data_IF_701375099410
#
_entry.id   IF_701375099410
#
_cell.length_a   1.000
_cell.length_b   1.000
_cell.length_c   1.000
_cell.angle_alpha   90.00
_cell.angle_beta   90.00
_cell.angle_gamma   90.00
#
_symmetry.space_group_name_H-M   'P 1'
#
loop_
_entity.id
_entity.type
_entity.pdbx_description
1 polymer ?
#
# COMPACT_ATOMS: atom_id res chain seq x y z
N UNK A 1 -4.17 -14.70 -24.91
CA UNK A 1 -3.16 -14.25 -24.83
C UNK A 1 -2.89 -13.27 -25.69
N UNK A 2 -2.57 -14.07 -26.83
CA UNK A 2 -2.27 -13.20 -28.10
C UNK A 2 -3.39 -12.28 -28.84
N UNK A 3 -4.44 -12.69 -28.69
CA UNK A 3 -5.58 -11.83 -28.91
C UNK A 3 -6.14 -10.62 -27.77
N UNK A 4 -5.63 -10.54 -26.45
CA UNK A 4 -6.07 -9.77 -25.60
C UNK A 4 -5.31 -8.52 -26.25
N UNK A 5 -6.42 -7.32 -26.01
CA UNK A 5 -5.67 -5.70 -25.77
C UNK A 5 -5.17 -5.61 -24.59
N UNK A 6 -5.69 -6.09 -23.67
CA UNK A 6 -4.83 -5.79 -21.96
C UNK A 6 -4.38 -7.40 -21.87
N UNK A 7 -3.05 -7.38 -21.06
CA UNK A 7 -2.49 -8.19 -19.84
C UNK A 7 -2.46 -7.25 -18.77
N UNK A 8 -3.43 -7.44 -17.61
CA UNK A 8 -3.10 -7.06 -16.72
C UNK A 8 -3.22 -8.09 -15.29
N UNK A 9 -2.32 -7.73 -14.37
CA UNK A 9 -1.70 -8.33 -13.26
C UNK A 9 -1.77 -7.65 -12.18
N UNK A 10 -2.61 -8.73 -10.65
CA UNK A 10 -3.22 -7.79 -9.86
C UNK A 10 -2.87 -8.41 -8.57
N UNK A 11 -2.57 -7.40 -7.60
CA UNK A 11 -2.67 -8.06 -5.88
C UNK A 11 -3.31 -7.60 -5.14
N UNK A 12 -3.88 -8.22 -4.88
CA UNK A 12 -4.48 -7.50 -3.32
C UNK A 12 -4.73 -8.44 -1.70
N UNK A 13 -5.56 -7.52 -1.04
CA UNK A 13 -6.17 -8.42 0.01
C UNK A 13 -7.48 -8.38 -0.18
N UNK A 14 -8.69 -8.91 0.91
CA UNK A 14 -9.83 -9.29 0.73
C UNK A 14 -10.63 -7.12 0.22
N UNK A 15 -10.01 -6.62 0.99
CA UNK A 15 -10.54 -5.21 1.12
C UNK A 15 -10.06 -4.32 -0.04
N UNK A 16 -8.69 -4.41 -0.83
CA UNK A 16 -8.31 -3.07 -1.48
C UNK A 16 -7.22 -4.06 -2.26
N UNK A 17 -7.02 -3.46 -3.36
CA UNK A 17 -5.96 -3.49 -4.37
C UNK A 17 -4.49 -3.41 -3.89
N UNK A 18 -3.41 -3.61 -3.73
CA UNK A 18 -2.11 -3.50 -3.31
C UNK A 18 -1.30 -3.61 -4.50
N UNK A 19 -1.01 -3.90 -5.76
CA UNK A 19 -0.50 -3.74 -6.64
C UNK A 19 -0.94 -4.29 -7.59
N UNK A 20 -0.55 -3.05 -8.72
CA UNK A 20 -1.35 -3.53 -10.60
C UNK A 20 0.23 -3.24 -11.11
N UNK A 21 -0.09 -4.46 -12.52
CA UNK A 21 1.15 -4.48 -13.39
C UNK A 21 0.99 -5.17 -14.51
N UNK A 22 0.58 -4.13 -15.54
CA UNK A 22 0.26 -4.17 -16.86
C UNK A 22 0.56 -3.61 -17.77
N UNK A 23 0.52 -4.24 -19.09
CA UNK A 23 0.38 -3.57 -20.39
C UNK A 23 -0.82 -3.94 -21.41
N UNK A 24 -1.16 -2.48 -22.02
CA UNK A 24 -2.46 -2.54 -22.99
C UNK A 24 -2.00 -1.95 -24.37
N UNK A 25 -2.88 -2.43 -24.93
CA UNK A 25 -3.01 -1.39 -26.46
C UNK A 25 -3.99 -0.54 -26.49
N UNK A 26 -3.82 0.92 -25.94
CA UNK A 26 -4.37 2.10 -25.94
C UNK A 26 -6.20 2.57 -25.23
N UNK A 27 -5.91 1.22 -24.40
CA UNK A 27 -7.36 0.97 -23.73
C UNK A 27 -7.85 2.54 -23.30
N UNK A 28 -9.27 2.36 -22.86
CA UNK A 28 -10.38 3.58 -22.55
C UNK A 28 -9.58 3.39 -21.15
N UNK A 29 -9.89 4.64 -19.98
CA UNK A 29 -9.50 4.40 -18.66
C UNK A 29 -10.56 3.71 -18.16
N UNK A 30 -11.86 3.90 -18.60
CA UNK A 30 -12.99 3.52 -17.85
C UNK A 30 -12.77 1.57 -17.58
N UNK A 31 -12.40 1.36 -19.30
CA UNK A 31 -12.19 0.05 -19.23
C UNK A 31 -11.36 -0.97 -18.15
N UNK A 32 -9.90 0.18 -18.33
CA UNK A 32 -9.25 -0.16 -17.21
C UNK A 32 -9.62 -0.16 -15.81
N UNK A 33 -10.77 0.60 -15.32
CA UNK A 33 -11.19 0.19 -14.10
C UNK A 33 -11.89 -0.84 -13.73
N UNK A 34 -12.75 -0.91 -14.22
CA UNK A 34 -13.46 -2.49 -14.71
C UNK A 34 -12.71 -3.42 -14.46
N UNK A 35 -11.72 -3.46 -15.06
CA UNK A 35 -11.12 -4.45 -14.99
C UNK A 35 -10.09 -4.76 -14.17
N UNK A 36 -9.79 -3.94 -13.14
CA UNK A 36 -9.16 -3.79 -11.90
C UNK A 36 -10.32 -4.13 -10.78
N UNK A 37 -11.77 -3.47 -11.14
CA UNK A 37 -12.55 -4.18 -10.33
C UNK A 37 -12.87 -5.42 -10.35
N UNK A 38 -12.90 -6.04 -11.59
CA UNK A 38 -13.52 -7.54 -11.90
C UNK A 38 -12.11 -8.55 -10.98
N UNK A 39 -11.43 -7.80 -11.63
CA UNK A 39 -9.81 -8.84 -10.98
C UNK A 39 -9.80 -8.57 -9.74
N UNK A 40 -10.54 -7.45 -8.94
CA UNK A 40 -10.57 -7.49 -7.05
C UNK A 40 -11.40 -8.34 -6.57
N UNK A 41 -13.08 -8.03 -7.20
CA UNK A 41 -13.77 -9.51 -7.14
C UNK A 41 -13.57 -10.95 -7.37
N UNK A 42 -12.75 -11.20 -8.70
CA UNK A 42 -12.35 -12.53 -8.99
C UNK A 42 -11.31 -12.88 -8.19
N UNK A 43 -10.53 -12.33 -7.19
CA UNK A 43 -9.66 -12.41 -6.24
C UNK A 43 -10.27 -12.98 -4.70
N UNK A 44 -11.43 -12.91 -4.50
CA UNK A 44 -12.57 -13.23 -3.26
C UNK A 44 -12.49 -14.53 -3.16
N UNK A 45 -12.99 -15.11 -4.03
CA UNK A 45 -12.96 -16.89 -3.74
C UNK A 45 -11.44 -17.55 -3.69
N UNK A 46 -10.07 -16.75 -4.48
CA UNK A 46 -9.48 -17.62 -4.03
C UNK A 46 -8.62 -17.31 -2.79
N UNK A 47 -9.28 -15.92 -2.18
CA UNK A 47 -8.96 -15.70 -0.62
C UNK A 47 -9.90 -16.75 0.21
N UNK A 48 -10.56 -16.93 0.07
CA UNK A 48 -11.68 -17.99 0.64
C UNK A 48 -11.02 -18.80 1.00
N UNK A 49 -10.46 -19.52 -0.20
CA UNK A 49 -9.98 -20.95 0.01
C UNK A 49 -8.70 -20.65 0.36
N UNK A 50 -7.85 -19.84 0.31
CA UNK A 50 -6.72 -19.90 1.00
C UNK A 50 -7.16 -19.48 2.88
N UNK A 51 -7.82 -18.83 3.11
CA UNK A 51 -8.24 -18.78 4.40
C UNK A 51 -8.81 -20.10 4.90
N UNK A 52 -10.14 -20.88 4.37
CA UNK A 52 -9.91 -21.86 4.21
C UNK A 52 -8.60 -23.30 4.96
N UNK A 53 -8.58 -22.97 4.01
CA UNK A 53 -6.58 -23.95 3.80
C UNK A 53 -5.81 -23.71 5.22
N UNK A 54 -5.86 -22.07 5.78
CA UNK A 54 -5.27 -21.97 6.44
C UNK A 54 -5.95 -22.39 8.09
N UNK A 55 -7.07 -22.14 8.01
CA UNK A 55 -7.87 -22.69 8.90
C UNK A 55 -7.62 -24.47 8.94
N UNK A 56 -8.19 -25.42 8.39
CA UNK A 56 -7.66 -26.40 8.26
C UNK A 56 -6.64 -27.53 8.25
N UNK A 57 -5.57 -26.85 7.91
CA UNK A 57 -4.00 -27.47 8.20
C UNK A 57 -2.95 -26.49 8.04
N UNK A 58 -2.93 -24.85 8.05
CA UNK A 58 -2.20 -24.10 8.49
C UNK A 58 -1.83 -24.13 9.33
N UNK A 59 -0.33 -23.52 9.83
CA UNK A 59 0.59 -23.38 11.10
C UNK A 59 -0.59 -22.18 11.72
N UNK A 60 0.21 -22.29 13.23
CA UNK A 60 -0.26 -21.14 13.97
C UNK A 60 -0.06 -20.13 13.91
N UNK A 61 -0.38 -19.12 13.74
CA UNK A 61 0.53 -17.85 14.31
C UNK A 61 1.26 -17.38 15.13
N UNK A 62 2.72 -17.08 15.15
CA UNK A 62 3.17 -16.97 16.24
C UNK A 62 3.04 -16.13 17.47
N UNK A 63 2.46 -16.94 18.54
CA UNK A 63 2.63 -15.61 19.45
C UNK A 63 3.33 -14.98 20.57
N UNK A 64 4.50 -15.27 20.05
CA UNK A 64 5.47 -14.29 20.68
C UNK A 64 6.44 -13.15 19.82
N UNK A 65 5.73 -13.01 18.75
CA UNK A 65 5.93 -11.87 17.90
C UNK A 65 4.76 -10.30 19.60
N UNK A 66 6.39 -9.58 19.52
CA UNK A 66 5.85 -8.48 20.12
C UNK A 66 5.80 -7.25 19.14
N UNK A 67 4.71 -6.28 19.12
CA UNK A 67 4.89 -5.51 18.39
C UNK A 67 5.81 -3.69 18.90
N UNK A 68 6.48 -3.99 18.10
CA UNK A 68 7.28 -2.18 18.96
C UNK A 68 5.91 -1.11 19.06
N UNK A 69 6.02 -0.48 20.24
CA UNK A 69 5.44 0.84 20.17
C UNK A 69 6.01 2.12 21.16
N UNK A 70 5.71 3.10 20.36
CA UNK A 70 6.40 4.23 20.96
C UNK A 70 5.36 4.97 21.56
N UNK A 71 5.95 5.32 23.31
CA UNK A 71 5.40 5.92 24.41
C UNK A 71 4.90 7.08 23.41
N UNK A 72 3.50 7.39 23.86
CA UNK A 72 2.53 8.46 23.17
C UNK A 72 3.10 9.39 24.00
N UNK A 73 3.44 10.12 24.95
CA UNK A 73 4.21 11.16 25.35
C UNK A 73 5.13 11.85 24.95
N UNK A 74 6.20 10.75 24.98
CA UNK A 74 7.60 10.90 24.04
C UNK A 74 7.57 11.43 22.95
N UNK A 75 6.45 10.56 21.95
CA UNK A 75 5.84 10.70 20.71
C UNK A 75 5.59 12.35 20.55
N UNK A 76 4.47 12.78 21.93
CA UNK A 76 4.22 14.14 21.31
C UNK A 76 5.05 15.21 21.69
N UNK A 77 5.90 15.24 22.70
CA UNK A 77 6.92 16.17 22.76
C UNK A 77 8.05 15.99 21.56
N UNK A 78 8.15 15.06 20.70
CA UNK A 78 9.12 15.09 19.41
C UNK A 78 8.38 16.23 18.31
N UNK A 79 7.06 15.26 18.65
CA UNK A 79 6.05 16.32 17.49
C UNK A 79 6.19 17.80 17.97
N UNK A 80 5.81 17.90 18.90
CA UNK A 80 5.81 19.33 19.27
C UNK A 80 7.08 20.28 18.94
N UNK A 81 8.38 19.73 19.64
CA UNK A 81 9.49 20.75 18.78
C UNK A 81 10.02 20.59 17.68
N UNK A 82 9.22 19.30 16.71
CA UNK A 82 9.99 19.51 15.13
C UNK A 82 9.19 19.33 14.10
N UNK A 83 7.70 19.58 14.73
CA UNK A 83 6.28 19.90 13.66
C UNK A 83 6.57 20.86 12.76
N UNK A 84 6.35 22.27 13.30
CA UNK A 84 6.47 23.06 12.66
C UNK A 84 7.49 23.81 11.74
N UNK A 85 9.29 22.93 11.89
CA UNK A 85 10.14 23.03 11.18
C UNK A 85 10.02 21.81 9.85
N UNK A 86 9.63 20.78 10.18
CA UNK A 86 9.14 19.67 9.71
C UNK A 86 8.09 20.14 8.39
N UNK A 87 7.24 20.81 8.86
CA UNK A 87 6.00 21.43 7.71
C UNK A 87 6.74 22.34 6.72
N UNK A 88 6.92 23.60 7.84
CA UNK A 88 8.28 24.54 6.48
C UNK A 88 8.81 24.06 5.76
N UNK A 89 9.87 22.81 5.86
CA UNK A 89 10.63 22.50 5.02
C UNK A 89 9.81 21.95 3.70
N UNK A 90 9.22 21.10 4.35
CA UNK A 90 8.17 20.44 3.15
C UNK A 90 7.15 21.53 1.85
N UNK A 91 6.74 22.20 2.50
CA UNK A 91 6.03 23.14 2.38
C UNK A 91 7.11 24.45 1.51
N UNK A 92 7.63 24.80 1.98
CA UNK A 92 8.25 26.40 1.42
C UNK A 92 9.46 26.21 0.50
N UNK A 93 9.81 24.77 0.14
CA UNK A 93 11.24 24.28 -0.61
C UNK A 93 10.87 23.28 -1.37
N UNK A 94 10.86 23.75 -2.89
CA UNK A 94 10.27 22.82 -4.07
C UNK A 94 11.40 22.04 -4.39
N UNK A 95 13.11 22.62 -4.07
CA UNK A 95 14.29 21.13 -4.27
C UNK A 95 14.27 20.45 -3.16
N UNK A 96 14.38 19.11 -3.44
CA UNK A 96 15.25 18.33 -2.43
C UNK A 96 16.02 19.06 -2.11
N UNK A 97 17.33 19.38 -2.47
CA UNK A 97 18.63 19.73 -1.73
C UNK A 97 18.11 20.88 -0.80
N UNK A 98 17.12 21.74 -0.96
CA UNK A 98 16.62 22.88 -0.06
C UNK A 98 15.46 22.25 1.39
N UNK A 99 15.22 21.16 0.97
CA UNK A 99 14.69 20.30 2.09
C UNK A 99 15.37 19.92 2.64
N UNK A 100 16.33 18.89 2.28
CA UNK A 100 17.47 17.80 3.00
C UNK A 100 18.22 19.26 4.27
N UNK A 101 18.64 20.16 3.52
CA UNK A 101 19.45 21.51 3.91
C UNK A 101 18.51 22.00 5.71
N UNK A 102 17.40 22.27 5.33
CA UNK A 102 16.31 23.18 6.22
C UNK A 102 16.09 22.04 7.19
N UNK A 103 16.07 20.12 7.01
CA UNK A 103 15.46 19.36 8.17
C UNK A 103 16.82 18.90 8.55
N UNK A 104 17.86 18.86 8.23
CA UNK A 104 19.78 18.54 8.91
C UNK A 104 19.98 19.64 9.52
N UNK A 105 19.46 20.80 9.55
CA UNK A 105 20.28 22.40 10.35
C UNK A 105 19.81 22.29 11.66
#
# INVERSE_FOLDING_TARGET
>A
MAESVLDLRIAGTRDAILMVECGADQVPEETMVEALTFGHESLRPLIDMQDKMATEVGKPKRDDYESFSIDNNLQQEIVDKVQAKVVSAIRDNDEKSMRDQVLDA
#
